data_IF_491375982544
#
_entry.id   IF_491375982544
#
_cell.length_a   1.000
_cell.length_b   1.000
_cell.length_c   1.000
_cell.angle_alpha   90.00
_cell.angle_beta   90.00
_cell.angle_gamma   90.00
#
_symmetry.space_group_name_H-M   'P 1'
#
loop_
_entity.id
_entity.type
_entity.pdbx_description
1 polymer ?
#
# COMPACT_ATOMS: atom_id res chain seq x y z
N UNK A 1 -0.21 -14.93 0.51
CA UNK A 1 0.25 -14.44 1.54
C UNK A 1 -0.19 -13.19 1.43
N UNK A 2 -0.67 -12.46 2.18
CA UNK A 2 -0.65 -11.15 2.60
C UNK A 2 0.47 -10.42 2.26
N UNK A 3 1.62 -10.94 3.15
CA UNK A 3 3.48 -10.10 2.57
C UNK A 3 3.53 -10.37 1.36
N UNK A 4 3.33 -11.09 0.51
CA UNK A 4 3.40 -11.30 -1.29
C UNK A 4 2.50 -10.30 -1.46
N UNK A 5 1.75 -10.20 -1.42
CA UNK A 5 0.31 -9.73 -1.82
C UNK A 5 0.71 -8.06 -1.56
N UNK A 6 1.03 -7.32 -0.20
CA UNK A 6 1.09 -6.50 -0.16
C UNK A 6 2.64 -6.02 -1.49
N UNK A 7 3.42 -6.98 -1.39
CA UNK A 7 4.69 -6.20 -2.15
C UNK A 7 4.03 -5.88 -3.59
N UNK A 8 3.42 -7.23 -4.23
CA UNK A 8 3.11 -7.24 -5.68
C UNK A 8 2.05 -5.81 -6.06
N UNK A 9 1.38 -5.50 -4.77
CA UNK A 9 0.71 -4.28 -5.21
C UNK A 9 1.62 -2.64 -5.29
N UNK A 10 2.13 -2.76 -4.08
CA UNK A 10 3.34 -1.37 -4.50
C UNK A 10 4.07 -1.78 -5.65
N UNK A 11 4.55 -2.82 -6.04
CA UNK A 11 5.33 -2.79 -7.40
C UNK A 11 4.10 -2.31 -8.18
N UNK A 12 3.26 -3.31 -8.46
CA UNK A 12 2.43 -2.59 -9.34
C UNK A 12 2.14 -1.02 -9.64
N UNK A 13 1.31 -0.49 -8.50
CA UNK A 13 1.39 0.81 -8.72
C UNK A 13 2.52 1.79 -8.89
N UNK A 14 3.82 1.48 -8.41
CA UNK A 14 5.40 1.88 -8.73
C UNK A 14 5.81 1.53 -10.63
N UNK A 15 5.03 0.48 -10.90
CA UNK A 15 5.42 0.29 -12.34
C UNK A 15 4.71 1.20 -13.27
N UNK A 16 3.46 1.59 -12.97
CA UNK A 16 2.38 2.21 -13.59
C UNK A 16 2.33 3.90 -13.35
N UNK A 17 3.28 4.20 -12.48
CA UNK A 17 2.81 5.77 -12.26
C UNK A 17 1.91 6.13 -11.99
N UNK A 18 1.14 5.28 -10.95
CA UNK A 18 0.10 5.28 -9.87
C UNK A 18 0.17 5.68 -8.58
N UNK A 19 1.35 6.05 -8.06
CA UNK A 19 2.30 6.54 -6.68
C UNK A 19 2.82 8.04 -6.88
N UNK A 20 1.54 8.51 -5.99
CA UNK A 20 2.53 10.19 -6.07
C UNK A 20 4.06 9.92 -5.73
N UNK A 21 4.99 10.36 -7.04
CA UNK A 21 6.26 9.86 -6.47
C UNK A 21 6.94 11.07 -5.64
N UNK A 22 6.26 12.11 -5.87
CA UNK A 22 6.73 13.52 -5.01
C UNK A 22 6.71 13.31 -3.62
N UNK A 23 5.67 12.39 -3.26
CA UNK A 23 4.76 12.24 -1.90
C UNK A 23 5.39 11.44 -0.69
N UNK A 24 5.22 10.18 -1.90
CA UNK A 24 5.77 8.73 -1.42
C UNK A 24 6.85 8.57 -1.57
N UNK A 25 7.76 8.70 -0.74
CA UNK A 25 9.00 8.24 -0.32
C UNK A 25 9.58 6.55 -0.80
N UNK A 26 10.45 6.04 -0.77
CA UNK A 26 10.58 4.51 -0.47
C UNK A 26 10.42 3.89 0.87
N UNK A 27 10.47 4.96 2.09
CA UNK A 27 10.15 4.60 2.95
C UNK A 27 8.56 4.49 3.55
N UNK A 28 7.84 5.56 2.89
CA UNK A 28 6.47 5.54 2.80
C UNK A 28 6.15 4.24 1.87
N UNK A 29 6.40 3.86 0.86
CA UNK A 29 6.56 2.56 0.28
C UNK A 29 6.45 1.11 1.54
N UNK A 30 7.80 1.67 1.75
CA UNK A 30 7.76 0.15 3.08
C UNK A 30 6.93 -0.16 3.76
N UNK A 31 6.44 1.28 5.02
CA UNK A 31 5.30 0.84 5.75
C UNK A 31 4.22 1.00 5.17
N UNK A 32 3.41 1.34 3.93
CA UNK A 32 2.58 0.86 3.34
C UNK A 32 2.44 -0.82 3.06
N UNK A 33 3.49 -1.32 2.56
CA UNK A 33 3.84 -2.94 2.59
C UNK A 33 3.62 -3.62 4.00
N UNK A 34 3.88 -3.38 5.01
CA UNK A 34 4.03 -3.45 5.96
C UNK A 34 3.03 -3.73 6.90
N UNK A 35 2.31 -2.51 7.03
CA UNK A 35 0.86 -2.09 6.83
C UNK A 35 -0.12 -3.44 6.84
N UNK A 36 -0.38 -3.49 5.41
CA UNK A 36 -1.07 -4.78 4.37
C UNK A 36 -0.77 -5.72 4.78
N UNK A 37 0.73 -5.96 5.18
CA UNK A 37 1.33 -7.82 5.65
C UNK A 37 0.85 -8.05 6.65
N UNK A 38 0.68 -7.16 7.61
CA UNK A 38 0.31 -7.43 9.26
C UNK A 38 -1.21 -7.04 9.60
N UNK A 39 -2.00 -6.03 8.74
CA UNK A 39 -3.03 -5.80 9.33
C UNK A 39 -4.18 -7.06 9.38
N UNK A 40 -5.02 -7.25 10.39
CA UNK A 40 -6.05 -7.70 10.75
C UNK A 40 -7.24 -8.03 9.33
N UNK A 41 -6.67 -9.37 9.21
CA UNK A 41 -7.70 -9.59 8.39
C UNK A 41 -9.34 -9.63 8.18
N UNK A 42 -9.83 -9.35 9.65
CA UNK A 42 -11.10 -8.84 10.07
C UNK A 42 -11.68 -7.53 9.95
N UNK A 43 -10.46 -6.40 9.66
CA UNK A 43 -10.34 -5.17 9.17
C UNK A 43 -9.57 -4.63 7.62
N UNK A 44 -10.21 -5.33 6.99
CA UNK A 44 -9.77 -5.52 5.44
C UNK A 44 -10.21 -4.35 5.37
N UNK A 45 -11.87 -4.08 5.33
CA UNK A 45 -12.51 -2.65 4.75
C UNK A 45 -11.93 -1.48 5.19
N UNK A 46 -11.79 -1.21 6.37
CA UNK A 46 -10.77 -0.36 7.15
C UNK A 46 -9.47 -0.11 6.15
N UNK A 47 -8.95 -1.27 6.04
CA UNK A 47 -7.79 -1.20 5.65
C UNK A 47 -7.32 -1.14 3.66
N UNK A 48 -8.54 -1.02 3.18
CA UNK A 48 -9.06 -0.63 1.55
C UNK A 48 -9.37 0.83 1.86
N UNK A 49 -9.72 1.40 2.54
CA UNK A 49 -10.20 2.63 2.96
C UNK A 49 -9.03 3.84 3.18
N UNK A 50 -7.95 3.02 4.44
CA UNK A 50 -6.29 3.63 4.44
C UNK A 50 -5.65 3.61 3.02
N UNK A 51 -5.49 2.71 2.22
CA UNK A 51 -4.95 2.50 1.00
C UNK A 51 -5.65 3.37 0.23
N UNK A 52 -6.70 3.75 -0.15
CA UNK A 52 -7.34 4.39 -0.84
C UNK A 52 -7.09 5.80 -0.40
N UNK A 53 -6.96 6.78 0.72
CA UNK A 53 -6.65 7.97 1.15
C UNK A 53 -5.29 8.43 0.68
N UNK A 54 -4.09 6.94 1.18
CA UNK A 54 -2.78 7.35 0.46
C UNK A 54 -2.49 7.35 -0.36
N UNK A 55 -3.40 6.80 -1.25
CA UNK A 55 -3.17 7.28 -3.48
C UNK A 55 -4.20 7.88 -3.69
N UNK A 56 -5.31 8.69 -2.94
CA UNK A 56 -5.49 10.11 -3.57
C UNK A 56 -4.60 11.10 -3.55
N UNK A 57 -5.02 11.73 -4.96
CA UNK A 57 -4.36 13.52 -4.73
C UNK A 57 -4.80 14.16 -4.28
#
# INVERSE_FOLDING_TARGET
NKRSGALAFVWFLKKYGLLNADELTPSALTALTLLIAESDPQDKDKMIGVVLMLLKK
#
